data_IF_146286733939
#
_entry.id   IF_146286733939
#
_cell.length_a   1.000
_cell.length_b   1.000
_cell.length_c   1.000
_cell.angle_alpha   90.00
_cell.angle_beta   90.00
_cell.angle_gamma   90.00
#
_symmetry.space_group_name_H-M   'P 1'
#
loop_
_entity.id
_entity.type
_entity.pdbx_description
1 polymer ?
#
# COMPACT_ATOMS: atom_id res chain seq x y z
N UNK A 1 10.51 9.07 5.94
CA UNK A 1 10.50 8.67 7.10
C UNK A 1 10.15 7.87 7.71
N UNK A 2 10.47 7.39 8.48
CA UNK A 2 9.97 5.73 9.34
C UNK A 2 8.61 5.88 10.11
N UNK A 3 7.62 5.13 8.98
CA UNK A 3 6.15 5.32 9.91
C UNK A 3 5.70 4.93 11.02
N UNK A 4 6.07 5.53 11.90
CA UNK A 4 5.58 4.99 13.45
C UNK A 4 4.37 3.88 13.55
N UNK A 5 5.00 2.77 14.02
CA UNK A 5 3.65 1.59 14.22
C UNK A 5 2.59 1.71 15.12
N UNK A 6 1.63 1.49 14.55
CA UNK A 6 0.25 1.25 15.85
C UNK A 6 0.53 0.29 16.81
N UNK A 7 0.41 1.08 18.57
CA UNK A 7 0.64 0.40 19.26
C UNK A 7 -0.46 -1.18 18.97
N UNK A 8 0.14 -2.68 20.19
CA UNK A 8 -0.88 -3.42 20.18
C UNK A 8 -2.12 -3.48 20.98
N UNK A 9 -1.90 -2.20 21.85
CA UNK A 9 -3.13 -1.93 22.53
C UNK A 9 -4.01 -1.42 21.66
N UNK A 10 -4.12 -0.34 20.41
CA UNK A 10 -4.45 -0.30 19.29
C UNK A 10 -5.46 -0.76 18.42
N UNK A 11 -4.19 -2.25 18.37
CA UNK A 11 -4.79 -3.14 17.29
C UNK A 11 -6.02 -3.91 18.41
N UNK A 12 -5.83 -4.29 19.76
CA UNK A 12 -6.60 -4.84 20.33
C UNK A 12 -8.22 -4.00 20.28
N UNK A 13 -7.48 -2.98 20.64
CA UNK A 13 -9.34 -1.95 20.56
C UNK A 13 -9.92 -2.00 19.53
N UNK A 14 -9.01 -1.70 17.82
CA UNK A 14 -9.49 -1.69 16.51
C UNK A 14 -10.46 -3.10 16.13
N UNK A 15 -9.99 -4.23 16.53
CA UNK A 15 -10.72 -5.49 16.96
C UNK A 15 -11.54 -5.27 17.78
N UNK A 16 -11.97 -5.34 18.87
CA UNK A 16 -13.03 -4.80 20.54
C UNK A 16 -14.09 -4.37 19.28
N UNK A 17 -13.67 -2.82 18.53
CA UNK A 17 -14.57 -2.19 18.07
C UNK A 17 -15.24 -2.52 17.10
N UNK A 18 -14.88 -3.59 16.36
CA UNK A 18 -14.94 -4.56 14.91
C UNK A 18 -16.42 -5.32 15.77
N UNK A 19 -15.73 -6.26 16.61
CA UNK A 19 -16.73 -7.31 17.03
C UNK A 19 -17.38 -6.99 17.70
N UNK A 20 -17.51 -6.56 18.90
CA UNK A 20 -18.65 -6.14 20.15
C UNK A 20 -19.51 -5.02 19.71
N UNK A 21 -18.92 -3.73 19.29
CA UNK A 21 -20.17 -2.98 18.55
C UNK A 21 -19.95 -2.66 17.17
N UNK A 22 -19.90 -3.47 16.22
CA UNK A 22 -19.94 -3.67 14.88
C UNK A 22 -19.83 -2.54 14.24
N UNK A 23 -18.61 -1.52 14.40
CA UNK A 23 -18.18 -0.12 13.74
C UNK A 23 -17.82 -0.04 12.28
N UNK A 24 -18.14 0.80 11.49
CA UNK A 24 -17.54 0.81 10.01
C UNK A 24 -15.71 1.01 10.76
N UNK A 25 -15.28 0.61 9.57
CA UNK A 25 -13.54 0.60 9.53
C UNK A 25 -13.09 1.79 9.44
N UNK A 26 -13.87 3.00 8.82
CA UNK A 26 -14.30 4.20 8.91
C UNK A 26 -14.27 5.28 10.35
N UNK A 27 -15.41 4.84 10.78
CA UNK A 27 -15.69 4.93 12.25
C UNK A 27 -14.52 4.75 13.45
N UNK A 28 -13.85 3.88 13.07
CA UNK A 28 -13.15 2.63 14.32
C UNK A 28 -11.66 3.97 13.79
N UNK A 29 -11.30 3.83 12.55
CA UNK A 29 -10.40 4.81 12.12
C UNK A 29 -10.09 6.26 12.91
N UNK A 30 -11.21 6.92 13.04
CA UNK A 30 -11.75 8.35 13.33
C UNK A 30 -11.50 8.57 14.87
N UNK A 31 -12.46 6.98 15.40
CA UNK A 31 -12.07 7.28 16.99
C UNK A 31 -10.91 7.10 17.63
N UNK A 32 -9.88 5.88 17.03
CA UNK A 32 -8.56 5.77 17.82
C UNK A 32 -7.51 6.80 17.01
N UNK A 33 -7.89 7.62 16.04
CA UNK A 33 -6.74 8.31 15.25
C UNK A 33 -6.00 7.44 14.27
N UNK A 34 -6.40 6.68 13.61
CA UNK A 34 -5.07 5.73 12.93
C UNK A 34 -6.03 5.59 11.08
N UNK A 35 -4.90 6.05 10.47
CA UNK A 35 -5.53 5.91 8.73
C UNK A 35 -6.42 4.58 8.45
N UNK A 36 -7.51 4.56 8.11
CA UNK A 36 -8.22 3.40 7.10
C UNK A 36 -7.46 2.30 6.69
N UNK A 37 -6.61 2.41 6.09
CA UNK A 37 -6.12 1.36 5.62
C UNK A 37 -4.99 0.32 6.52
N UNK A 38 -4.69 0.96 7.57
CA UNK A 38 -4.06 0.41 8.77
C UNK A 38 -5.20 -0.75 9.38
N UNK A 39 -6.28 0.44 9.90
CA UNK A 39 -7.61 -0.40 10.61
C UNK A 39 -8.19 -1.75 9.32
N UNK A 40 -8.21 -1.44 8.54
CA UNK A 40 -8.62 -2.59 6.78
C UNK A 40 -7.88 -3.59 6.90
N UNK A 41 -6.40 -3.29 7.18
CA UNK A 41 -5.22 -4.22 7.10
C UNK A 41 -4.94 -5.14 8.35
N UNK A 42 -4.88 -4.56 9.92
CA UNK A 42 -4.86 -4.87 11.00
C UNK A 42 -6.44 -6.30 10.88
N UNK A 43 -7.63 -5.80 10.70
CA UNK A 43 -8.75 -6.77 10.74
C UNK A 43 -8.68 -7.53 9.82
N UNK A 44 -8.08 -7.72 8.70
CA UNK A 44 -7.70 -8.62 7.47
C UNK A 44 -6.89 -9.57 7.96
N UNK A 45 -5.96 -9.35 8.02
CA UNK A 45 -4.89 -9.77 9.08
C UNK A 45 -5.57 -10.85 10.09
N UNK A 46 -5.89 -10.79 11.09
CA UNK A 46 -6.50 -10.88 12.29
C UNK A 46 -7.67 -12.43 11.37
N UNK A 47 -8.73 -11.91 10.81
CA UNK A 47 -9.57 -12.90 10.19
C UNK A 47 -9.05 -13.90 9.85
N UNK A 48 -7.89 -13.60 8.78
CA UNK A 48 -7.35 -14.70 8.21
C UNK A 48 -6.12 -15.51 8.77
N UNK A 49 -5.76 -14.89 10.44
CA UNK A 49 -5.19 -15.88 11.34
C UNK A 49 -6.61 -17.02 12.07
N UNK A 50 -7.81 -16.53 11.58
CA UNK A 50 -8.94 -17.16 12.26
C UNK A 50 -9.30 -16.93 13.71
N UNK A 51 -8.73 -15.70 14.19
CA UNK A 51 -8.71 -15.56 15.43
C UNK A 51 -9.82 -14.79 15.63
N UNK A 52 -10.39 -14.56 17.00
CA UNK A 52 -11.05 -13.13 17.37
C UNK A 52 -10.93 -12.34 18.49
N UNK A 53 -11.82 -11.35 18.94
CA UNK A 53 -11.28 -10.50 19.94
C UNK A 53 -11.11 -11.43 21.50
N UNK A 54 -11.66 -12.70 21.59
CA UNK A 54 -11.78 -13.41 22.61
C UNK A 54 -10.56 -13.75 22.93
N UNK A 55 -9.81 -14.42 21.47
CA UNK A 55 -8.31 -15.40 21.73
C UNK A 55 -7.39 -14.04 22.00
N UNK A 56 -7.80 -12.66 21.35
CA UNK A 56 -6.68 -11.85 20.94
C UNK A 56 -6.60 -10.72 22.95
N UNK A 57 -7.50 -11.16 23.26
CA UNK A 57 -7.51 -10.11 24.88
C UNK A 57 -6.79 -11.21 25.41
N UNK A 58 -6.87 -12.43 25.19
CA UNK A 58 -5.52 -13.17 25.88
C UNK A 58 -4.35 -14.03 25.51
N UNK A 59 -4.22 -13.56 24.23
CA UNK A 59 -2.63 -13.58 23.75
C UNK A 59 -1.86 -12.34 24.21
N UNK A 60 -0.26 -13.01 23.88
CA UNK A 60 0.65 -11.58 24.38
C UNK A 60 0.43 -10.92 23.65
N UNK A 61 1.48 -9.81 23.75
CA UNK A 61 1.36 -9.13 22.70
C UNK A 61 2.79 -9.34 21.93
N UNK A 62 3.85 -9.49 22.69
CA UNK A 62 4.73 -10.53 21.77
C UNK A 62 4.25 -11.37 20.12
N UNK A 63 3.34 -12.10 20.98
CA UNK A 63 2.50 -13.36 20.00
C UNK A 63 2.01 -12.79 18.91
N UNK A 64 1.10 -11.64 19.59
CA UNK A 64 0.44 -10.87 18.46
C UNK A 64 1.27 -10.51 17.45
N UNK A 65 2.14 -9.46 17.66
CA UNK A 65 2.88 -8.95 17.07
C UNK A 65 3.91 -9.97 15.94
N UNK A 66 4.34 -10.69 16.27
CA UNK A 66 4.82 -12.32 15.13
C UNK A 66 3.38 -12.68 14.59
N UNK A 67 2.79 -12.51 14.82
CA UNK A 67 1.47 -13.33 13.91
C UNK A 67 1.00 -12.16 12.81
N UNK A 68 1.06 -10.77 13.00
CA UNK A 68 0.54 -9.43 12.14
C UNK A 68 1.94 -9.44 10.98
N UNK A 69 3.08 -9.60 11.78
CA UNK A 69 4.53 -9.31 11.46
C UNK A 69 4.84 -10.10 9.99
N UNK A 70 4.32 -11.57 10.40
CA UNK A 70 4.58 -12.61 9.07
C UNK A 70 4.22 -12.47 7.96
N UNK A 71 2.72 -12.37 7.99
CA UNK A 71 1.94 -12.15 6.91
C UNK A 71 2.22 -10.57 6.20
N UNK A 72 2.44 -9.48 6.73
CA UNK A 72 3.09 -8.13 5.85
C UNK A 72 3.81 -8.54 5.03
N UNK A 73 5.24 -9.42 5.27
CA UNK A 73 6.19 -9.68 4.65
C UNK A 73 5.71 -10.74 3.66
N UNK A 74 4.86 -11.64 3.46
CA UNK A 74 4.47 -12.78 2.64
C UNK A 74 3.46 -11.89 0.97
N UNK A 75 3.75 -10.79 1.32
CA UNK A 75 3.19 -10.53 0.29
C UNK A 75 3.25 -11.04 -1.44
N UNK A 76 2.64 -11.58 -2.53
CA UNK A 76 2.70 -11.63 -3.64
C UNK A 76 3.97 -10.82 -4.63
N UNK A 77 3.91 -9.47 -4.21
CA UNK A 77 4.78 -8.19 -4.58
C UNK A 77 5.74 -8.46 -4.00
N UNK A 78 6.13 -8.92 -2.55
CA UNK A 78 7.48 -9.08 -2.10
C UNK A 78 8.15 -10.28 -2.25
N UNK A 79 7.24 -11.03 -2.89
CA UNK A 79 7.63 -12.46 -3.20
C UNK A 79 8.23 -12.45 -4.18
N UNK A 80 8.03 -11.57 -5.56
CA UNK A 80 7.99 -11.22 -6.89
C UNK A 80 9.66 -10.29 -6.89
N UNK A 81 9.79 -9.64 -5.66
CA UNK A 81 10.66 -8.32 -5.36
C UNK A 81 11.90 -9.54 -5.53
N UNK A 82 11.88 -10.22 -4.07
CA UNK A 82 12.65 -11.60 -3.62
C UNK A 82 12.93 -12.02 -4.55
N UNK A 83 12.29 -12.48 -5.80
CA UNK A 83 13.10 -13.19 -6.66
C UNK A 83 14.11 -13.01 -7.43
N UNK A 84 13.42 -11.47 -7.98
CA UNK A 84 13.78 -10.45 -8.48
C UNK A 84 15.40 -10.28 -8.06
N UNK A 85 15.68 -9.61 -6.93
CA UNK A 85 16.78 -9.28 -6.38
C UNK A 85 17.83 -10.29 -6.56
N UNK A 86 17.99 -11.61 -6.38
CA UNK A 86 18.21 -12.92 -7.42
C UNK A 86 19.10 -12.02 -8.37
N UNK A 87 18.97 -11.57 -9.28
CA UNK A 87 19.78 -11.10 -9.98
C UNK A 87 20.64 -9.84 -10.42
N UNK A 88 20.67 -9.22 -9.08
CA UNK A 88 22.03 -8.18 -8.19
C UNK A 88 22.29 -9.16 -7.25
N UNK A 89 23.42 -9.73 -7.29
CA UNK A 89 24.40 -10.69 -6.19
C UNK A 89 25.31 -10.02 -5.38
N UNK A 90 25.90 -9.71 -4.64
CA UNK A 90 26.71 -8.90 -3.68
C UNK A 90 27.83 -9.14 -4.12
N UNK A 91 27.69 -7.91 -4.82
CA UNK A 91 29.04 -8.09 -6.07
C UNK A 91 29.80 -6.34 -5.77
N UNK A 92 29.38 -5.64 -4.82
CA UNK A 92 30.41 -4.17 -4.49
C UNK A 92 31.05 -4.28 -3.64
N UNK A 93 32.30 -5.10 -3.88
CA UNK A 93 33.22 -4.74 -3.22
C UNK A 93 34.37 -4.77 -4.17
N UNK A 94 34.47 -3.60 -4.96
CA UNK A 94 35.51 -2.95 -6.13
C UNK A 94 35.61 -2.07 -6.29
N UNK A 95 37.22 -1.19 -5.41
CA UNK A 95 37.73 -0.17 -6.04
C UNK A 95 37.04 1.41 -6.61
N UNK A 96 37.99 2.03 -5.73
CA UNK A 96 38.24 3.71 -5.77
C UNK A 96 38.41 3.95 -7.21
N UNK A 97 37.43 4.16 -8.69
CA UNK A 97 37.40 4.48 -9.74
C UNK A 97 36.06 5.51 -9.66
N UNK A 98 36.63 6.60 -9.73
CA UNK A 98 35.33 8.00 -9.56
C UNK A 98 34.19 7.55 -10.77
N UNK A 99 32.47 7.77 -10.37
CA UNK A 99 31.41 7.40 -10.77
C UNK A 99 31.82 8.17 -12.65
N UNK A 100 31.22 7.42 -13.42
CA UNK A 100 31.24 8.48 -14.91
C UNK A 100 30.74 9.37 -14.96
N UNK A 101 31.09 10.28 -15.63
CA UNK A 101 29.95 11.28 -15.61
C UNK A 101 29.02 10.89 -16.36
N UNK A 102 27.65 11.39 -15.61
CA UNK A 102 26.25 11.45 -16.07
C UNK A 102 25.85 11.97 -17.21
N UNK A 103 26.01 11.37 -18.56
CA UNK A 103 25.82 11.80 -19.50
C UNK A 103 24.49 11.26 -19.80
N UNK A 104 23.20 11.51 -19.16
CA UNK A 104 21.76 11.24 -19.03
C UNK A 104 21.36 12.67 -19.64
N UNK A 105 20.90 13.01 -20.85
CA UNK A 105 19.92 14.19 -21.34
C UNK A 105 18.42 13.72 -20.39
N UNK A 106 18.62 14.68 -19.55
CA UNK A 106 17.08 14.93 -18.66
C UNK A 106 15.84 14.91 -19.55
N UNK A 107 15.10 14.19 -19.73
CA UNK A 107 13.92 14.21 -20.75
C UNK A 107 13.19 15.23 -20.14
N UNK A 108 13.07 16.94 -20.89
CA UNK A 108 12.54 17.26 -20.29
C UNK A 108 11.00 17.28 -19.87
N UNK A 109 10.54 17.88 -18.88
CA UNK A 109 9.03 17.88 -18.36
C UNK A 109 8.74 18.52 -18.83
N UNK A 110 7.75 17.85 -20.05
CA UNK A 110 6.80 18.33 -21.24
C UNK A 110 5.55 18.80 -20.31
N UNK A 111 4.98 20.33 -19.90
CA UNK A 111 3.87 20.76 -18.71
C UNK A 111 2.49 20.51 -19.62
N UNK A 112 1.67 20.28 -19.01
CA UNK A 112 0.82 19.78 -18.96
C UNK A 112 -0.44 20.74 -19.89
N UNK A 113 -0.45 21.40 -20.36
CA UNK A 113 -0.44 22.89 -21.01
C UNK A 113 -1.15 23.22 -22.33
N UNK A 114 -1.06 21.95 -23.12
CA UNK A 114 -1.25 21.98 -24.59
C UNK A 114 -2.10 20.36 -25.15
N UNK A 115 -3.24 20.22 -24.39
CA UNK A 115 -4.00 18.96 -23.97
C UNK A 115 -5.65 19.89 -24.61
N UNK A 116 -6.13 21.13 -24.74
CA UNK A 116 -7.10 21.94 -24.83
C UNK A 116 -7.65 22.44 -26.21
N UNK A 117 -8.08 22.15 -27.20
CA UNK A 117 -9.04 22.71 -27.45
C UNK A 117 -8.73 21.85 -29.43
N UNK A 118 -9.80 21.80 -29.81
CA UNK A 118 -10.93 20.35 -29.67
C UNK A 118 -11.54 20.38 -31.50
N UNK A 119 -11.77 18.71 -31.34
CA UNK A 119 -12.42 17.80 -32.27
C UNK A 119 -13.81 18.84 -32.22
N UNK A 120 -13.98 19.25 -33.48
CA UNK A 120 -14.83 19.16 -34.74
C UNK A 120 -14.42 19.91 -35.44
N UNK A 121 -14.62 18.95 -36.75
CA UNK A 121 -15.44 19.31 -38.04
C UNK A 121 -15.27 17.97 -38.93
N UNK A 122 -16.45 17.30 -38.57
CA UNK A 122 -17.20 16.67 -39.41
C UNK A 122 -18.59 16.58 -39.59
N UNK A 123 -19.14 16.90 -40.73
CA UNK A 123 -21.06 16.81 -40.75
C UNK A 123 -21.13 15.81 -42.02
N UNK A 124 -21.41 14.06 -41.64
CA UNK A 124 -21.84 13.86 -42.78
C UNK A 124 -23.40 14.05 -42.71
N UNK A 125 -23.85 14.16 -43.69
CA UNK A 125 -25.40 13.74 -43.43
C UNK A 125 -26.32 15.40 -43.98
N UNK A 126 -26.49 15.48 -45.68
CA UNK A 126 -28.36 15.68 -45.91
C UNK A 126 -27.50 15.50 -47.02
N UNK A 127 -28.57 14.86 -48.12
CA UNK A 127 -29.23 14.27 -48.44
C UNK A 127 -30.76 14.93 -48.39
N UNK A 128 -31.48 14.74 -49.27
CA UNK A 128 -32.55 15.86 -49.93
C UNK A 128 -32.22 16.78 -50.59
N UNK A 129 -32.93 16.94 -51.66
CA UNK A 129 -34.21 16.31 -53.13
C UNK A 129 -33.69 16.86 -54.07
N UNK A 130 -34.92 16.71 -55.31
CA UNK A 130 -34.72 17.19 -56.56
C UNK A 130 -34.17 16.92 -57.53
#
# INVERSE_FOLDING_TARGET
MAKKRVTMNKVREIIRLHEEMGLSYRKIARALRISHPIVSQDIAEVKAAGLGYADIKTLSDTKLLELLEKRRNETERYRKLLRAVSVFGPGAEKDRGEPPPFVGRVPERVPRRLQLLPILLSPASLAECG
#
